data_IF_195692494364
#
_entry.id   IF_195692494364
#
_cell.length_a   1.000
_cell.length_b   1.000
_cell.length_c   1.000
_cell.angle_alpha   90.00
_cell.angle_beta   90.00
_cell.angle_gamma   90.00
#
_symmetry.space_group_name_H-M   'P 1'
#
loop_
_entity.id
_entity.type
_entity.pdbx_description
1 polymer ?
#
# COMPACT_ATOMS: atom_id res chain seq x y z
N UNK A 1 -17.07 10.92 8.18
CA UNK A 1 -17.32 9.62 9.20
C UNK A 1 -19.37 9.90 9.13
N UNK A 2 -19.99 8.18 9.08
CA UNK A 2 -21.77 8.84 9.75
C UNK A 2 -21.64 9.00 11.28
N UNK A 3 -22.69 9.45 11.63
CA UNK A 3 -23.12 9.52 12.80
C UNK A 3 -23.16 8.59 13.85
N UNK A 4 -22.40 8.84 14.62
CA UNK A 4 -21.47 7.95 16.08
C UNK A 4 -20.30 6.63 15.56
N UNK A 5 -19.67 7.52 15.12
CA UNK A 5 -18.52 6.68 13.91
C UNK A 5 -17.15 7.47 14.70
N UNK A 6 -16.48 6.27 15.45
CA UNK A 6 -15.24 7.31 15.34
C UNK A 6 -14.35 6.72 14.53
N UNK A 7 -13.31 7.80 14.67
CA UNK A 7 -12.20 7.15 13.33
C UNK A 7 -10.61 7.56 14.26
N UNK A 8 -9.68 6.16 14.24
CA UNK A 8 -8.57 7.08 14.60
C UNK A 8 -7.48 6.30 13.83
N UNK A 9 -5.89 6.89 13.84
CA UNK A 9 -4.98 6.45 13.26
C UNK A 9 -3.78 5.71 14.37
N UNK A 10 -3.66 4.52 13.76
CA UNK A 10 -2.76 3.98 14.94
C UNK A 10 -1.52 3.55 14.40
N UNK A 11 -0.35 3.59 14.92
CA UNK A 11 1.40 3.66 14.22
C UNK A 11 1.11 1.81 14.99
N UNK A 12 2.51 1.51 14.19
CA UNK A 12 2.86 0.25 14.51
C UNK A 12 3.44 -0.31 16.08
N UNK A 13 3.96 1.01 16.40
CA UNK A 13 4.33 1.32 17.87
C UNK A 13 3.02 0.88 19.08
N UNK A 14 1.95 0.85 18.30
CA UNK A 14 0.50 1.13 19.07
C UNK A 14 0.19 2.23 19.98
N UNK A 15 0.40 3.66 19.70
CA UNK A 15 0.60 4.99 19.51
C UNK A 15 -0.70 4.91 18.48
N UNK A 16 -1.37 6.61 19.12
CA UNK A 16 -1.79 7.02 17.85
C UNK A 16 -1.52 8.30 17.49
N UNK A 17 -1.73 8.12 15.79
CA UNK A 17 -0.55 9.17 15.08
C UNK A 17 -0.99 10.31 15.07
N UNK A 18 -0.61 11.40 15.46
CA UNK A 18 -0.77 12.85 15.36
C UNK A 18 -1.06 13.21 13.57
N UNK A 19 -1.60 14.33 13.09
CA UNK A 19 -2.45 14.90 11.80
C UNK A 19 -0.83 14.65 11.17
N UNK A 20 -1.16 14.49 10.03
CA UNK A 20 -0.75 14.06 9.05
C UNK A 20 0.48 12.81 9.23
N UNK A 21 0.69 12.06 9.94
CA UNK A 21 0.88 10.77 10.61
C UNK A 21 0.60 9.53 9.99
N UNK A 22 1.28 8.61 9.20
CA UNK A 22 0.73 7.54 8.60
C UNK A 22 0.40 6.82 9.46
N UNK A 23 -0.55 5.66 9.34
CA UNK A 23 -0.78 4.60 10.46
C UNK A 23 -2.08 3.56 9.39
N UNK A 24 -2.09 2.42 10.65
CA UNK A 24 -3.53 2.04 10.56
C UNK A 24 -5.12 2.71 10.70
N UNK A 25 -5.97 2.69 9.80
CA UNK A 25 -6.95 3.38 9.89
C UNK A 25 -7.67 2.25 10.99
N UNK A 26 -8.31 2.45 11.96
CA UNK A 26 -9.25 1.95 13.14
C UNK A 26 -10.63 2.88 12.85
N UNK A 27 -12.25 1.92 13.31
CA UNK A 27 -12.91 2.14 13.40
C UNK A 27 -13.77 1.94 14.40
N UNK A 28 -14.91 2.56 15.00
CA UNK A 28 -16.07 2.07 15.91
C UNK A 28 -16.74 2.86 15.71
N UNK A 29 -17.79 2.24 16.09
CA UNK A 29 -19.42 2.62 15.71
C UNK A 29 -20.59 1.20 15.98
N UNK A 30 -21.94 1.47 15.73
CA UNK A 30 -22.82 0.66 15.47
C UNK A 30 -23.02 -0.26 14.34
N UNK A 31 -22.49 0.41 13.21
CA UNK A 31 -22.28 -0.51 11.88
C UNK A 31 -20.98 -1.51 11.39
N UNK A 32 -20.06 -0.87 12.86
CA UNK A 32 -18.83 -2.11 13.21
C UNK A 32 -19.69 -3.64 12.87
N UNK A 33 -19.04 -5.01 11.95
CA UNK A 33 -19.46 -5.58 12.60
C UNK A 33 -19.07 -6.61 13.75
N UNK A 34 -19.88 -7.35 14.40
CA UNK A 34 -20.04 -8.34 15.74
C UNK A 34 -18.39 -8.97 15.77
N UNK A 35 -18.19 -10.00 14.49
CA UNK A 35 -17.24 -10.32 14.05
C UNK A 35 -17.43 -11.09 12.66
N UNK A 36 -16.84 -11.83 12.21
CA UNK A 36 -16.76 -13.25 11.19
C UNK A 36 -17.51 -14.74 12.58
N UNK A 37 -18.32 -14.61 10.85
CA UNK A 37 -19.18 -15.58 11.43
C UNK A 37 -18.00 -17.08 11.38
N UNK A 38 -18.42 -18.28 12.50
CA UNK A 38 -17.80 -18.83 13.28
C UNK A 38 -16.32 -19.02 12.83
N UNK A 39 -15.55 -17.14 12.68
CA UNK A 39 -14.29 -17.29 13.02
C UNK A 39 -13.83 -16.43 14.20
N UNK A 40 -13.78 -17.02 15.23
CA UNK A 40 -13.47 -15.96 16.46
C UNK A 40 -11.76 -15.33 16.59
N UNK A 41 -10.66 -16.34 16.12
CA UNK A 41 -9.37 -16.13 16.00
C UNK A 41 -9.40 -15.01 14.53
N UNK A 42 -9.97 -15.39 13.74
CA UNK A 42 -9.67 -14.21 12.93
C UNK A 42 -10.46 -13.05 13.48
N UNK A 43 -11.99 -13.01 14.16
CA UNK A 43 -12.44 -11.71 14.60
C UNK A 43 -11.52 -10.89 15.60
N UNK A 44 -10.79 -11.86 16.38
CA UNK A 44 -10.18 -11.58 17.26
C UNK A 44 -8.35 -10.59 17.07
N UNK A 45 -8.38 -10.91 15.25
CA UNK A 45 -7.26 -9.96 14.60
C UNK A 45 -7.65 -8.95 14.06
N UNK A 46 -9.42 -8.90 13.63
CA UNK A 46 -9.61 -7.49 13.52
C UNK A 46 -9.97 -7.02 14.08
N UNK A 47 -10.83 -7.36 15.39
CA UNK A 47 -11.60 -6.45 16.35
C UNK A 47 -10.87 -6.43 17.77
N UNK A 48 -10.62 -5.45 17.92
CA UNK A 48 -10.33 -4.77 19.21
C UNK A 48 -10.81 -5.51 20.22
N UNK A 49 -10.08 -5.71 21.49
CA UNK A 49 -11.15 -6.01 22.72
C UNK A 49 -12.05 -4.63 23.06
N UNK A 50 -11.49 -3.26 22.77
CA UNK A 50 -12.29 -2.56 23.13
C UNK A 50 -13.43 -1.74 21.97
N UNK A 51 -13.74 -2.57 21.23
CA UNK A 51 -14.10 -2.56 19.97
C UNK A 51 -14.75 -1.83 18.77
N UNK A 52 -12.85 -1.62 18.37
CA UNK A 52 -11.98 -0.56 17.22
C UNK A 52 -12.09 -1.90 16.27
N UNK A 53 -12.42 -1.57 15.17
CA UNK A 53 -11.98 -2.49 13.72
C UNK A 53 -10.84 -2.23 13.35
N UNK A 54 -9.84 -2.95 12.96
CA UNK A 54 -8.46 -2.70 12.20
C UNK A 54 -9.03 -2.83 11.00
N UNK A 55 -8.60 -1.60 10.07
CA UNK A 55 -9.41 -1.71 8.31
C UNK A 55 -8.68 -2.38 7.61
N UNK A 56 -7.23 -2.68 7.91
CA UNK A 56 -5.84 -2.88 7.26
C UNK A 56 -5.33 -2.09 6.14
N UNK A 57 -5.86 -0.59 6.30
CA UNK A 57 -6.15 0.31 5.41
C UNK A 57 -4.74 1.48 6.12
N UNK A 58 -3.78 1.70 5.00
CA UNK A 58 -2.84 2.72 5.75
C UNK A 58 -3.24 3.90 5.54
N UNK A 59 -3.30 5.25 6.16
CA UNK A 59 -4.05 6.41 5.84
C UNK A 59 -3.34 7.72 6.89
N UNK A 60 -3.59 8.77 6.94
CA UNK A 60 -3.29 9.86 7.70
C UNK A 60 -4.76 10.29 7.37
N UNK A 61 -4.41 11.66 8.71
CA UNK A 61 -5.63 12.62 9.08
C UNK A 61 -4.95 13.99 8.88
N UNK A 62 -5.88 14.82 8.15
CA UNK A 62 -5.08 16.05 8.06
C UNK A 62 -5.95 16.88 9.17
N UNK A 63 -5.00 18.44 9.78
CA UNK A 63 -5.98 19.00 10.65
C UNK A 63 -6.93 19.43 10.14
N UNK A 64 -7.84 19.39 9.05
CA UNK A 64 -9.30 19.84 8.94
C UNK A 64 -9.95 18.41 9.11
N UNK A 65 -9.38 17.51 9.28
CA UNK A 65 -10.58 16.36 9.67
C UNK A 65 -10.15 15.31 8.47
N UNK A 66 -9.86 15.91 6.93
CA UNK A 66 -10.12 14.58 5.97
C UNK A 66 -8.71 13.63 5.98
N UNK A 67 -9.46 12.37 5.70
CA UNK A 67 -8.94 11.02 5.87
C UNK A 67 -7.87 10.67 4.21
N UNK A 68 -6.90 10.41 4.56
CA UNK A 68 -6.46 10.27 2.87
C UNK A 68 -5.99 8.69 3.17
N UNK A 69 -6.09 7.40 2.31
CA UNK A 69 -5.61 6.15 2.21
C UNK A 69 -4.56 6.16 1.41
N UNK A 70 -3.50 5.66 2.01
CA UNK A 70 -2.33 5.81 1.65
C UNK A 70 -2.02 4.13 0.73
N UNK A 71 -2.22 3.23 2.03
CA UNK A 71 -1.87 1.89 0.72
C UNK A 71 -2.75 1.18 1.92
N UNK A 72 -2.85 -0.54 1.33
CA UNK A 72 -3.02 -1.54 2.32
C UNK A 72 -1.54 -2.68 2.92
N UNK A 73 -1.92 -2.68 4.45
CA UNK A 73 -1.59 -2.68 5.64
C UNK A 73 -0.37 -4.19 4.66
N UNK A 74 -1.00 -4.86 4.15
CA UNK A 74 -1.01 -6.22 3.63
C UNK A 74 -0.10 -6.29 2.48
N UNK A 75 -0.23 -5.16 1.84
CA UNK A 75 0.74 -4.92 0.19
C UNK A 75 1.92 -3.96 0.70
N UNK A 76 2.00 -2.92 1.74
CA UNK A 76 3.31 -2.52 2.25
C UNK A 76 4.47 -3.85 2.33
N UNK A 77 5.81 -2.84 1.60
CA UNK A 77 7.46 -3.75 1.61
C UNK A 77 7.68 -3.18 2.47
N UNK A 78 8.67 -3.76 3.12
CA UNK A 78 9.38 -3.56 4.81
C UNK A 78 11.17 -3.28 4.09
N UNK A 79 11.78 -2.48 3.78
CA UNK A 79 13.38 -2.19 2.94
C UNK A 79 13.90 -1.71 4.10
N UNK A 80 14.72 -2.58 4.46
CA UNK A 80 15.65 -2.15 5.83
C UNK A 80 14.58 -1.08 6.63
N UNK A 81 13.97 -1.76 7.11
CA UNK A 81 12.63 -1.02 8.37
C UNK A 81 12.15 -0.01 7.65
N UNK A 82 12.18 0.44 6.97
CA UNK A 82 11.64 1.49 6.49
C UNK A 82 10.53 1.23 5.89
N UNK A 83 8.97 1.69 5.84
CA UNK A 83 7.72 1.53 5.01
C UNK A 83 7.64 2.29 3.98
N UNK A 84 7.29 1.00 2.67
CA UNK A 84 7.61 1.07 1.28
C UNK A 84 6.33 1.11 1.04
N UNK A 85 5.05 2.36 0.34
CA UNK A 85 3.99 1.85 0.26
C UNK A 85 3.87 1.88 -1.66
N UNK A 86 3.53 0.58 -1.90
CA UNK A 86 2.88 0.22 -3.53
C UNK A 86 2.58 1.40 -4.33
N UNK A 87 1.30 1.91 -3.53
CA UNK A 87 0.58 2.92 -4.66
C UNK A 87 1.95 3.99 -4.68
N UNK A 88 2.40 4.78 -3.83
CA UNK A 88 3.29 5.59 -4.43
C UNK A 88 4.27 5.76 -5.45
N UNK A 89 5.22 4.22 -5.56
CA UNK A 89 5.78 4.04 -6.87
C UNK A 89 5.08 3.82 -7.88
N UNK A 90 4.11 3.14 -7.51
CA UNK A 90 3.10 3.05 -9.34
C UNK A 90 3.00 4.23 -9.69
N UNK A 91 2.64 5.28 -8.67
CA UNK A 91 2.35 6.88 -8.76
C UNK A 91 3.07 7.43 -9.49
N UNK A 92 4.28 7.11 -9.31
CA UNK A 92 5.69 8.23 -9.40
C UNK A 92 5.94 7.23 -11.23
N UNK A 93 5.91 5.42 -11.01
CA UNK A 93 6.00 5.30 -12.34
C UNK A 93 4.99 5.53 -13.38
N UNK A 94 3.80 5.46 -13.29
CA UNK A 94 2.85 5.25 -13.99
C UNK A 94 2.94 6.94 -14.35
N UNK A 95 3.61 7.69 -13.94
CA UNK A 95 3.48 9.21 -14.93
C UNK A 95 4.57 9.55 -15.65
N UNK A 96 5.27 8.59 -16.22
CA UNK A 96 6.21 8.28 -16.97
C UNK A 96 5.29 7.82 -18.50
N UNK A 97 5.94 9.18 -19.34
CA UNK A 97 5.35 8.75 -20.64
C UNK A 97 5.03 8.15 -21.25
N UNK A 98 6.08 7.25 -21.31
CA UNK A 98 5.83 5.14 -21.81
C UNK A 98 5.61 4.45 -21.26
N UNK A 99 4.74 4.62 -20.00
CA UNK A 99 4.48 3.46 -19.15
C UNK A 99 2.93 3.60 -19.38
N UNK A 100 2.54 2.52 -19.53
CA UNK A 100 0.84 2.20 -19.71
C UNK A 100 0.07 2.14 -18.27
N UNK A 101 1.11 0.44 -17.50
CA UNK A 101 0.21 0.33 -16.42
C UNK A 101 1.72 -0.36 -15.58
N UNK A 102 1.78 -0.31 -14.39
CA UNK A 102 2.61 -0.80 -13.42
C UNK A 102 2.00 -1.11 -12.03
N UNK A 103 2.77 -2.37 -11.41
CA UNK A 103 2.47 -2.82 -10.18
C UNK A 103 3.71 -2.87 -9.45
N UNK A 104 3.38 -2.61 -8.30
CA UNK A 104 4.98 -2.94 -7.35
C UNK A 104 4.55 -3.97 -6.63
N UNK A 105 5.55 -4.87 -6.01
CA UNK A 105 6.00 -5.74 -4.98
C UNK A 105 7.20 -6.01 -4.26
N UNK A 106 7.23 -6.32 -2.81
CA UNK A 106 7.87 -6.33 -2.16
C UNK A 106 8.53 -8.30 -2.61
N UNK A 107 9.54 -8.34 -2.89
CA UNK A 107 10.50 -9.26 -3.23
C UNK A 107 11.16 -9.41 -1.87
N UNK A 108 11.62 -10.78 -1.64
CA UNK A 108 12.77 -11.14 -0.75
C UNK A 108 14.27 -10.49 -1.15
N UNK A 109 15.01 -10.02 -0.10
CA UNK A 109 16.32 -9.98 -0.13
C UNK A 109 16.84 -9.80 0.96
N UNK A 110 18.29 -10.93 0.82
CA UNK A 110 19.21 -11.25 2.01
C UNK A 110 19.69 -9.80 2.58
N UNK A 111 20.01 -8.82 2.47
CA UNK A 111 20.71 -7.31 3.08
C UNK A 111 19.56 -6.24 3.71
N UNK A 112 18.19 -6.16 2.89
CA UNK A 112 17.14 -5.39 3.24
C UNK A 112 15.88 -6.26 3.40
N UNK A 113 15.83 -7.02 3.65
CA UNK A 113 14.32 -8.07 4.20
C UNK A 113 13.60 -8.40 3.31
N UNK A 114 12.83 -6.55 2.23
CA UNK A 114 12.46 -7.00 1.05
C UNK A 114 12.97 -5.51 0.39
N UNK A 115 13.05 -5.97 -0.63
CA UNK A 115 12.79 -4.74 -1.93
C UNK A 115 11.66 -4.20 -2.89
N UNK A 116 11.88 -3.52 -3.17
CA UNK A 116 10.90 -3.26 -4.22
C UNK A 116 11.13 -3.77 -5.84
N UNK A 117 10.16 -4.65 -6.29
CA UNK A 117 10.01 -5.41 -7.77
C UNK A 117 8.85 -4.49 -8.49
N UNK A 118 9.28 -4.11 -9.50
CA UNK A 118 8.28 -3.69 -10.03
C UNK A 118 7.18 -4.29 -11.27
N UNK A 119 6.78 -4.47 -11.61
CA UNK A 119 5.70 -4.72 -13.29
C UNK A 119 5.39 -4.14 -14.24
N UNK A 120 5.88 -3.53 -15.05
CA UNK A 120 5.43 -2.59 -16.17
C UNK A 120 4.92 -2.93 -17.52
N UNK A 121 4.08 -2.66 -17.98
CA UNK A 121 3.29 -2.88 -19.15
C UNK A 121 3.53 -1.36 -20.50
N UNK A 122 4.77 -1.67 -21.11
CA UNK A 122 4.87 -0.58 -21.99
C UNK A 122 3.82 0.06 -23.06
N UNK A 123 3.62 1.53 -22.65
CA UNK A 123 3.00 2.20 -23.44
C UNK A 123 3.92 2.36 -24.61
N UNK A 124 5.09 2.75 -25.21
CA UNK A 124 5.57 3.10 -26.23
C UNK A 124 6.90 2.18 -25.74
N UNK A 125 7.08 0.94 -27.18
CA UNK A 125 7.79 -0.07 -27.08
C UNK A 125 9.36 0.48 -27.11
N UNK A 126 9.68 1.48 -27.16
CA UNK A 126 11.29 2.14 -27.24
C UNK A 126 11.77 2.49 -25.24
N UNK A 127 10.83 2.27 -24.48
CA UNK A 127 11.16 2.33 -22.97
C UNK A 127 12.27 1.79 -22.87
N UNK A 128 13.39 2.04 -22.45
CA UNK A 128 13.94 1.44 -22.21
C UNK A 128 14.33 0.99 -20.44
N UNK A 129 15.49 0.01 -19.62
CA UNK A 129 15.50 -0.25 -18.02
C UNK A 129 15.74 1.18 -17.64
N UNK A 130 17.34 1.27 -18.48
CA UNK A 130 18.11 2.62 -17.80
C UNK A 130 17.39 3.73 -17.94
N UNK A 131 16.37 4.20 -18.85
CA UNK A 131 15.77 5.18 -18.75
C UNK A 131 14.71 5.38 -17.79
N UNK A 132 14.01 4.45 -17.25
CA UNK A 132 12.94 3.97 -16.44
C UNK A 132 13.84 4.07 -14.42
N UNK A 133 14.84 2.83 -14.53
CA UNK A 133 15.79 3.43 -13.60
C UNK A 133 16.24 5.00 -13.26
N UNK A 134 16.51 5.76 -14.04
CA UNK A 134 16.79 7.02 -14.13
C UNK A 134 15.46 7.74 -13.70
N UNK A 135 14.42 7.66 -14.26
CA UNK A 135 13.69 8.64 -13.98
C UNK A 135 13.13 8.13 -12.63
N UNK A 136 12.77 6.63 -12.23
CA UNK A 136 13.00 6.44 -10.57
C UNK A 136 13.86 7.08 -9.76
N UNK A 137 15.04 6.84 -10.19
CA UNK A 137 15.98 7.51 -9.02
C UNK A 137 15.89 9.30 -8.89
N UNK A 138 15.84 9.88 -9.70
CA UNK A 138 15.22 11.12 -10.07
C UNK A 138 14.02 11.46 -8.82
N UNK A 139 12.61 10.64 -8.92
CA UNK A 139 11.57 11.11 -8.32
C UNK A 139 11.35 10.38 -7.24
N UNK A 140 12.37 8.93 -6.57
CA UNK A 140 11.98 8.69 -5.73
C UNK A 140 12.98 8.83 -4.36
N UNK A 141 13.04 8.55 -3.07
CA UNK A 141 13.81 8.28 -2.70
C UNK A 141 14.52 7.28 -2.84
N UNK A 142 15.92 6.68 -2.35
CA UNK A 142 17.27 5.67 -2.45
C UNK A 142 16.25 4.26 -2.16
N UNK A 143 15.80 4.09 -0.89
CA UNK A 143 15.02 2.79 -0.52
C UNK A 143 13.56 2.43 -1.42
N UNK A 144 12.83 3.21 -1.85
CA UNK A 144 12.13 3.01 -3.04
C UNK A 144 12.13 2.62 -3.76
N UNK A 145 13.18 3.27 -4.58
CA UNK A 145 13.77 3.35 -5.76
C UNK A 145 13.71 1.24 -5.99
N UNK A 146 13.54 0.91 -7.20
CA UNK A 146 12.88 -0.50 -7.33
C UNK A 146 14.01 -1.11 -8.17
N UNK A 147 14.56 -2.15 -7.16
CA UNK A 147 15.46 -2.90 -7.61
C UNK A 147 15.89 -3.97 -9.02
N UNK A 148 14.59 -4.37 -9.55
CA UNK A 148 13.67 -4.91 -10.06
C UNK A 148 12.93 -4.57 -10.79
N UNK A 149 12.51 -4.65 -12.29
CA UNK A 149 11.95 -4.57 -13.16
C UNK A 149 11.55 -5.51 -14.07
N UNK A 150 9.90 -5.68 -14.30
CA UNK A 150 9.99 -7.23 -14.96
C UNK A 150 9.02 -6.51 -16.20
N UNK A 151 8.97 -6.75 -17.13
CA UNK A 151 8.11 -6.26 -18.47
C UNK A 151 7.34 -7.09 -18.65
N UNK A 152 6.00 -6.64 -18.91
CA UNK A 152 4.61 -7.81 -19.04
C UNK A 152 4.19 -7.09 -20.14
N UNK A 153 3.14 -7.85 -20.81
CA UNK A 153 2.31 -7.44 -22.20
C UNK A 153 0.97 -6.86 -21.13
N UNK A 154 0.64 -7.49 -20.07
CA UNK A 154 -0.41 -7.55 -19.39
C UNK A 154 -0.53 -7.67 -18.05
N UNK A 155 -1.07 -7.02 -17.04
CA UNK A 155 -1.30 -7.22 -15.74
C UNK A 155 -2.34 -7.92 -15.04
N UNK A 156 -2.50 -8.79 -14.15
CA UNK A 156 -3.26 -9.43 -13.75
C UNK A 156 -4.24 -8.40 -12.91
N UNK A 157 -5.19 -8.84 -13.38
CA UNK A 157 -7.11 -7.97 -12.79
C UNK A 157 -7.76 -8.66 -12.52
N UNK A 158 -8.40 -7.66 -11.59
CA UNK A 158 -9.57 -8.34 -10.55
C UNK A 158 -11.57 -8.29 -12.04
N UNK A 159 -11.98 -8.69 -11.31
CA UNK A 159 -13.46 -9.34 -12.66
C UNK A 159 -13.63 -7.57 -12.65
N UNK A 160 -13.59 -6.24 -11.80
CA UNK A 160 -13.48 -5.04 -11.57
C UNK A 160 -12.65 -4.26 -12.25
N UNK A 161 -11.48 -4.78 -12.84
CA UNK A 161 -10.00 -4.00 -13.55
C UNK A 161 -9.63 -3.89 -12.51
N UNK A 162 -8.98 -3.90 -11.37
CA UNK A 162 -8.38 -3.59 -10.48
C UNK A 162 -7.02 -4.70 -10.57
N UNK A 163 -5.66 -4.04 -10.54
CA UNK A 163 -4.36 -4.81 -10.49
C UNK A 163 -4.36 -5.88 -9.28
N UNK A 164 -4.46 -6.86 -9.35
CA UNK A 164 -3.93 -8.12 -8.37
C UNK A 164 -3.16 -8.13 -8.28
N UNK A 165 -2.27 -7.59 -7.27
CA UNK A 165 -0.52 -7.54 -6.62
C UNK A 165 -0.49 -9.49 -5.93
N UNK A 166 -1.15 -9.71 -5.39
CA UNK A 166 -1.41 -11.14 -5.06
C UNK A 166 -0.87 -12.38 -5.86
N UNK A 167 -0.82 -12.04 -7.55
CA UNK A 167 -1.12 -12.96 -8.42
C UNK A 167 0.68 -12.63 -9.41
N UNK A 168 1.21 -11.50 -8.57
CA UNK A 168 2.45 -11.17 -8.76
C UNK A 168 3.59 -11.59 -7.82
N UNK A 169 3.17 -11.83 -6.73
CA UNK A 169 4.27 -12.31 -5.36
C UNK A 169 4.54 -13.90 -5.93
#
# INVERSE_FOLDING_TARGET
PVASTEIRIMKEDGTEAVFGEDGEIQCRGPQVMKGYYNQPGETAKTVTADGWLCTGDIGHMDEDGYMYIVDRKKDMILVSGFNVYPNEIENVVASHPKVQEVAAVGVADDRSGEVVKIFVVKKDQSLEKEELMAYCKENLTGYKVPKHIEWRDELPKTNVGKILRRALR
#
